data_IF_420988537970
#
_entry.id   IF_420988537970
#
_cell.length_a   1.000
_cell.length_b   1.000
_cell.length_c   1.000
_cell.angle_alpha   90.00
_cell.angle_beta   90.00
_cell.angle_gamma   90.00
#
_symmetry.space_group_name_H-M   'P 1'
#
loop_
_entity.id
_entity.type
_entity.pdbx_description
1 polymer ?
#
# COMPACT_ATOMS: atom_id res chain seq x y z
N UNK A 1 -10.47 8.95 90.30
CA UNK A 1 -9.38 8.58 89.77
C UNK A 1 -9.24 7.13 89.02
N UNK A 2 -9.30 7.69 88.04
CA UNK A 2 -9.42 6.04 87.11
C UNK A 2 -8.90 7.06 85.44
N UNK A 3 -7.84 5.82 84.75
CA UNK A 3 -7.10 6.46 83.70
C UNK A 3 -7.78 6.83 82.33
N UNK A 4 -7.86 7.64 81.47
CA UNK A 4 -7.93 7.49 80.10
C UNK A 4 -6.42 6.83 79.71
N UNK A 5 -7.17 5.63 78.86
CA UNK A 5 -6.58 4.99 77.78
C UNK A 5 -6.35 5.70 76.33
N UNK A 6 -4.75 6.06 75.84
CA UNK A 6 -4.44 6.50 74.85
C UNK A 6 -4.25 5.22 74.59
N UNK A 7 -4.92 4.78 72.79
CA UNK A 7 -4.69 3.82 72.16
C UNK A 7 -4.22 4.58 70.42
N UNK A 8 -2.79 4.21 70.70
CA UNK A 8 -1.47 4.88 69.41
C UNK A 8 -2.27 3.84 68.23
N UNK A 9 -3.24 4.22 67.50
CA UNK A 9 -3.10 3.60 65.92
C UNK A 9 -2.33 4.04 65.52
N UNK A 10 -1.10 2.72 64.98
CA UNK A 10 0.07 2.71 63.80
C UNK A 10 -0.32 2.39 62.70
N UNK A 11 -0.54 3.40 62.06
CA UNK A 11 -1.13 3.24 60.60
C UNK A 11 -0.22 2.81 59.69
N UNK A 12 0.02 1.56 59.13
CA UNK A 12 1.31 0.92 58.49
C UNK A 12 1.22 1.43 57.05
N UNK A 13 2.08 2.44 56.49
CA UNK A 13 1.87 2.72 55.31
C UNK A 13 2.46 1.57 54.09
N UNK A 14 1.16 1.56 53.44
CA UNK A 14 1.27 0.47 52.77
C UNK A 14 2.41 0.89 51.28
N UNK A 15 3.56 0.15 50.86
CA UNK A 15 4.00 0.36 49.85
C UNK A 15 3.07 0.89 48.52
N UNK A 16 2.92 2.39 48.34
CA UNK A 16 2.31 2.79 47.12
C UNK A 16 3.54 2.02 45.48
N UNK A 17 2.37 1.03 45.57
CA UNK A 17 3.22 0.36 44.00
C UNK A 17 2.91 1.53 42.88
N UNK A 18 4.16 1.77 42.72
CA UNK A 18 4.46 2.60 41.52
C UNK A 18 4.89 2.29 40.38
N UNK A 19 3.12 2.33 40.01
CA UNK A 19 2.46 2.31 38.65
C UNK A 19 3.60 2.69 37.49
N UNK A 20 3.89 1.33 36.93
CA UNK A 20 5.29 1.97 35.99
C UNK A 20 4.31 2.78 35.01
N UNK A 21 4.69 4.04 34.38
CA UNK A 21 3.92 4.30 33.52
C UNK A 21 3.86 3.93 32.33
N UNK A 22 3.05 4.10 31.72
CA UNK A 22 2.43 3.08 30.82
C UNK A 22 3.53 3.51 29.82
N UNK A 23 3.89 1.87 29.26
CA UNK A 23 4.94 2.40 27.63
C UNK A 23 4.43 2.54 27.08
N UNK A 24 5.13 3.70 26.25
CA UNK A 24 4.87 3.77 25.36
C UNK A 24 4.62 3.27 23.94
N UNK A 25 3.53 2.93 23.68
CA UNK A 25 3.41 1.76 22.68
C UNK A 25 3.85 2.00 21.39
N UNK A 26 4.32 3.34 21.36
CA UNK A 26 3.94 4.00 19.68
C UNK A 26 5.64 4.09 19.63
N UNK A 27 6.46 4.23 20.37
CA UNK A 27 8.13 4.85 20.99
C UNK A 27 8.79 3.50 19.83
N UNK A 28 8.34 2.42 19.05
CA UNK A 28 9.06 1.55 18.29
C UNK A 28 8.94 2.15 16.70
N UNK A 29 7.76 2.40 16.61
CA UNK A 29 7.39 2.94 15.65
C UNK A 29 7.66 4.17 15.18
N UNK A 30 7.61 5.23 16.53
CA UNK A 30 8.22 6.46 16.04
C UNK A 30 9.64 6.62 16.01
N UNK A 31 10.64 5.39 17.15
CA UNK A 31 12.54 5.66 16.29
C UNK A 31 12.03 5.10 14.81
N UNK A 32 11.52 4.31 14.19
CA UNK A 32 11.07 3.56 12.49
C UNK A 32 11.40 4.92 12.08
N UNK A 33 10.12 5.35 12.17
CA UNK A 33 9.68 6.99 11.26
C UNK A 33 11.21 7.66 10.82
N UNK A 34 11.59 8.35 12.69
CA UNK A 34 12.99 9.02 12.45
C UNK A 34 13.79 8.48 11.66
N UNK A 35 13.96 7.76 11.25
CA UNK A 35 15.35 6.53 11.32
C UNK A 35 14.75 6.48 9.54
N UNK A 36 13.55 6.29 8.85
CA UNK A 36 13.35 6.61 7.61
C UNK A 36 13.42 7.77 7.19
N UNK A 37 13.12 9.03 8.13
CA UNK A 37 13.64 10.64 7.36
C UNK A 37 14.93 10.92 7.49
N UNK A 38 15.65 10.15 8.57
CA UNK A 38 17.07 10.56 8.35
C UNK A 38 18.14 9.75 7.19
N UNK A 39 17.57 8.68 6.78
CA UNK A 39 17.60 8.10 5.76
C UNK A 39 17.24 8.31 4.37
N UNK A 40 16.23 8.97 4.27
CA UNK A 40 15.73 9.90 2.80
C UNK A 40 16.67 10.79 2.64
N UNK A 41 17.00 11.52 3.88
CA UNK A 41 17.75 12.56 3.00
C UNK A 41 19.26 11.91 2.96
N UNK A 42 19.80 10.93 3.09
CA UNK A 42 21.15 10.66 2.16
C UNK A 42 20.85 9.66 1.09
N UNK A 43 20.07 9.30 0.48
CA UNK A 43 19.64 9.15 -0.31
C UNK A 43 18.81 9.44 -1.79
N UNK A 44 20.09 9.24 -3.01
CA UNK A 44 19.99 10.11 -3.80
C UNK A 44 19.09 9.87 -4.90
N UNK A 45 18.51 8.48 -4.65
CA UNK A 45 17.77 8.00 -6.34
C UNK A 45 16.27 7.67 -4.97
N UNK A 46 14.96 7.74 -4.71
CA UNK A 46 13.92 7.33 -4.31
C UNK A 46 13.31 5.89 -5.35
N UNK A 47 13.61 5.86 -6.54
CA UNK A 47 13.27 4.71 -7.04
C UNK A 47 13.39 3.15 -7.00
N UNK A 48 14.97 3.45 -5.70
CA UNK A 48 14.81 2.09 -5.28
C UNK A 48 14.64 2.15 -4.14
N UNK A 49 13.70 2.84 -3.06
CA UNK A 49 13.48 2.78 -2.23
C UNK A 49 11.88 1.58 -1.90
N UNK A 50 12.42 0.69 -1.92
CA UNK A 50 11.61 -0.70 -1.45
C UNK A 50 11.58 -0.85 -0.24
N UNK A 51 10.33 -0.67 0.58
CA UNK A 51 10.10 -0.69 1.70
C UNK A 51 11.14 -1.40 2.76
N UNK A 52 11.83 -2.79 2.09
CA UNK A 52 12.75 -3.31 2.68
C UNK A 52 14.04 -3.12 2.86
N UNK A 53 14.70 -1.82 1.95
CA UNK A 53 15.50 -1.41 1.91
C UNK A 53 15.75 -0.51 2.71
N UNK A 54 14.22 0.33 3.02
CA UNK A 54 13.91 1.30 4.10
C UNK A 54 13.96 0.82 5.50
N UNK A 55 13.63 -0.28 5.83
CA UNK A 55 13.79 -0.62 6.89
C UNK A 55 14.54 -1.33 7.55
N UNK A 56 15.37 -2.17 6.18
CA UNK A 56 16.70 -3.04 6.92
C UNK A 56 17.31 -2.91 8.11
N UNK A 57 18.00 -1.57 8.17
CA UNK A 57 18.94 -1.03 9.27
C UNK A 57 18.13 -1.36 10.43
N UNK A 58 16.95 -1.56 10.76
CA UNK A 58 16.24 -0.86 11.82
C UNK A 58 15.48 -2.20 11.78
N UNK A 59 14.58 -2.51 11.29
CA UNK A 59 14.02 -4.40 11.23
C UNK A 59 14.96 -5.31 10.26
N UNK A 60 15.12 -6.40 10.41
CA UNK A 60 15.98 -7.28 10.12
C UNK A 60 15.04 -8.13 9.89
N UNK A 61 14.75 -8.75 8.59
CA UNK A 61 13.72 -9.63 8.07
C UNK A 61 14.43 -10.65 8.53
N UNK A 62 13.79 -11.85 9.10
CA UNK A 62 14.08 -13.33 9.18
C UNK A 62 13.64 -14.26 8.04
N UNK A 63 14.46 -14.65 7.27
CA UNK A 63 13.64 -15.67 5.99
C UNK A 63 13.41 -16.82 6.73
N UNK A 64 12.21 -17.85 5.91
CA UNK A 64 12.06 -18.72 6.16
C UNK A 64 13.04 -19.63 6.03
N UNK A 65 13.02 -21.07 6.96
CA UNK A 65 13.75 -21.80 7.54
C UNK A 65 13.81 -22.89 6.35
N UNK A 66 14.84 -22.96 5.49
CA UNK A 66 15.07 -24.00 4.49
C UNK A 66 14.99 -25.20 4.87
N UNK A 67 15.40 -25.67 6.18
CA UNK A 67 15.14 -27.18 7.01
C UNK A 67 14.95 -26.95 8.08
N UNK A 68 13.92 -26.65 8.32
CA UNK A 68 13.08 -26.84 10.19
C UNK A 68 13.18 -28.45 10.55
N UNK A 69 13.64 -28.52 11.81
CA UNK A 69 13.37 -30.18 12.55
C UNK A 69 11.78 -30.54 12.19
N UNK A 70 12.06 -31.73 11.98
CA UNK A 70 11.22 -32.70 11.53
C UNK A 70 10.01 -32.79 11.99
N UNK A 71 10.56 -32.55 13.50
CA UNK A 71 9.01 -32.74 14.83
C UNK A 71 8.46 -31.01 14.36
N UNK A 72 8.98 -29.94 14.16
CA UNK A 72 8.50 -28.44 14.21
C UNK A 72 7.50 -28.47 12.80
N UNK A 73 8.13 -28.96 11.12
CA UNK A 73 7.80 -29.06 10.08
C UNK A 73 6.18 -30.44 10.51
N UNK A 74 6.30 -31.56 10.72
CA UNK A 74 5.33 -32.19 11.00
C UNK A 74 4.32 -31.46 11.75
N UNK A 75 4.42 -30.74 13.38
CA UNK A 75 3.41 -29.59 13.97
C UNK A 75 3.06 -28.84 13.29
N UNK A 76 3.67 -28.33 12.28
CA UNK A 76 2.59 -27.21 11.41
C UNK A 76 1.84 -27.99 10.46
N UNK A 77 2.24 -28.72 9.76
CA UNK A 77 1.13 -29.50 8.63
C UNK A 77 0.25 -29.60 9.17
N UNK A 78 0.41 -30.42 10.70
CA UNK A 78 -0.91 -30.64 11.13
C UNK A 78 -1.81 -29.49 11.72
N UNK A 79 -1.13 -28.53 12.23
CA UNK A 79 -1.97 -27.39 12.56
C UNK A 79 -2.31 -26.68 11.49
N UNK A 80 -2.34 -26.68 9.85
CA UNK A 80 -2.60 -25.96 8.76
C UNK A 80 -3.52 -26.88 8.20
N UNK A 81 -3.51 -28.03 8.51
CA UNK A 81 -4.41 -28.66 7.92
C UNK A 81 -3.61 -29.85 6.48
N UNK A 82 -2.12 -29.96 6.13
CA UNK A 82 -1.71 -29.95 5.06
C UNK A 82 -1.47 -31.64 5.29
N UNK A 83 -1.07 -32.34 3.93
CA UNK A 83 -0.62 -33.67 4.13
C UNK A 83 1.14 -33.44 4.34
N UNK A 84 1.55 -34.63 4.68
CA UNK A 84 3.29 -34.53 4.85
C UNK A 84 3.49 -33.89 3.66
N UNK A 85 4.04 -32.91 3.86
CA UNK A 85 5.65 -32.71 2.63
C UNK A 85 4.56 -31.95 2.07
N UNK A 86 3.30 -31.19 2.34
CA UNK A 86 2.91 -30.10 1.46
C UNK A 86 3.43 -28.51 1.78
N UNK A 87 3.10 -27.49 0.96
CA UNK A 87 3.86 -26.15 0.62
C UNK A 87 3.37 -25.56 2.00
N UNK A 88 4.69 -25.94 2.78
CA UNK A 88 4.53 -25.17 4.10
C UNK A 88 5.64 -24.26 4.32
N UNK A 89 5.74 -22.41 4.37
CA UNK A 89 6.47 -21.81 4.77
C UNK A 89 6.90 -21.73 6.44
N UNK A 90 7.94 -22.06 7.02
CA UNK A 90 8.08 -21.85 8.28
C UNK A 90 9.41 -20.57 8.73
N UNK A 91 8.76 -20.00 9.90
CA UNK A 91 10.08 -18.57 9.92
C UNK A 91 10.16 -18.48 11.56
N UNK A 92 11.35 -18.45 12.10
CA UNK A 92 11.67 -18.54 13.82
C UNK A 92 10.98 -16.94 14.17
N UNK A 93 9.93 -16.74 14.89
CA UNK A 93 9.45 -15.88 15.58
C UNK A 93 10.82 -15.45 16.70
N UNK A 94 10.80 -16.58 17.69
CA UNK A 94 11.70 -16.14 19.07
C UNK A 94 12.26 -17.64 19.13
N UNK A 95 13.18 -17.78 20.09
CA UNK A 95 13.81 -18.88 20.37
C UNK A 95 12.33 -19.69 20.65
N UNK A 96 12.76 -21.23 20.21
CA UNK A 96 11.16 -21.83 20.37
C UNK A 96 10.15 -21.73 20.09
N UNK A 97 9.89 -20.00 19.41
CA UNK A 97 8.33 -20.07 18.53
C UNK A 97 8.44 -19.77 17.18
N UNK A 98 7.62 -20.23 16.85
CA UNK A 98 7.49 -21.13 14.99
C UNK A 98 6.22 -19.93 14.79
N UNK A 99 6.83 -19.85 13.49
CA UNK A 99 5.37 -19.06 12.47
C UNK A 99 4.83 -20.09 11.45
N UNK A 100 3.97 -20.80 10.98
CA UNK A 100 3.45 -21.28 9.96
C UNK A 100 2.71 -21.06 9.35
N UNK A 101 3.15 -21.21 7.90
CA UNK A 101 2.37 -20.07 6.61
C UNK A 101 2.09 -21.27 5.77
N UNK A 102 0.78 -21.13 5.18
CA UNK A 102 0.51 -21.76 3.68
C UNK A 102 -0.33 -21.03 3.28
N UNK A 103 -0.18 -20.80 2.04
CA UNK A 103 -1.32 -20.03 0.71
C UNK A 103 -2.24 -21.09 0.57
N UNK A 104 -2.74 -20.35 -0.10
CA UNK A 104 -4.18 -21.33 -0.06
C UNK A 104 -5.24 -20.24 -1.16
N UNK A 105 -6.26 -21.39 -1.68
CA UNK A 105 -6.87 -20.59 -2.99
C UNK A 105 -6.34 -19.80 -4.37
N UNK A 106 -7.09 -19.42 -4.71
CA UNK A 106 -6.68 -19.10 -6.16
C UNK A 106 -6.28 -17.82 -5.90
N UNK A 107 -6.86 -16.74 -4.81
CA UNK A 107 -6.83 -15.26 -4.36
C UNK A 107 -5.28 -15.41 -3.34
N UNK A 108 -4.22 -16.62 -3.56
CA UNK A 108 -3.00 -16.83 -2.69
C UNK A 108 -3.31 -16.41 -1.58
N UNK A 109 -4.48 -16.46 -0.57
CA UNK A 109 -4.64 -15.91 0.62
C UNK A 109 -3.62 -16.89 1.21
N UNK A 110 -3.09 -16.06 2.55
CA UNK A 110 -2.58 -16.79 3.69
C UNK A 110 -2.88 -16.99 4.69
N UNK A 111 -3.12 -17.98 5.53
CA UNK A 111 -2.97 -18.68 7.01
C UNK A 111 -1.87 -18.49 7.29
N UNK A 112 -1.76 -17.81 8.44
CA UNK A 112 -0.82 -18.22 9.64
C UNK A 112 -0.89 -19.37 11.03
N UNK A 113 -0.50 -19.76 11.47
CA UNK A 113 -0.19 -20.37 12.88
C UNK A 113 0.85 -20.18 13.48
N UNK A 114 0.85 -19.44 14.96
CA UNK A 114 2.01 -19.19 15.45
C UNK A 114 1.67 -20.24 16.73
N UNK A 115 3.36 -20.84 16.65
CA UNK A 115 2.70 -22.13 18.03
C UNK A 115 4.55 -22.89 18.53
N UNK A 116 4.63 -23.34 19.48
CA UNK A 116 5.84 -24.02 20.44
C UNK A 116 5.42 -25.38 20.39
N UNK A 117 6.75 -26.04 20.78
CA UNK A 117 7.01 -27.06 20.99
C UNK A 117 6.73 -27.74 22.56
N UNK A 118 5.82 -27.90 22.92
CA UNK A 118 6.24 -28.83 24.25
C UNK A 118 5.84 -30.35 25.18
N UNK A 119 6.95 -30.24 24.64
CA UNK A 119 7.03 -32.22 25.39
C UNK A 119 6.87 -33.05 24.07
N UNK A 120 7.32 -32.43 22.85
CA UNK A 120 6.70 -32.57 21.17
C UNK A 120 5.69 -32.88 20.85
N UNK A 121 4.59 -32.10 21.75
CA UNK A 121 3.28 -31.49 21.03
C UNK A 121 3.22 -30.58 20.69
N UNK A 122 2.39 -29.64 20.05
CA UNK A 122 2.58 -28.72 19.12
C UNK A 122 1.54 -27.64 20.45
N UNK A 123 1.85 -26.64 20.67
CA UNK A 123 0.95 -25.99 21.28
C UNK A 123 0.81 -24.58 20.71
N UNK A 124 -0.65 -24.24 19.99
CA UNK A 124 -1.27 -22.82 19.45
C UNK A 124 -0.56 -21.84 20.11
N UNK A 125 -0.52 -21.28 19.76
CA UNK A 125 -0.49 -19.53 20.53
C UNK A 125 -1.09 -18.66 19.63
N UNK A 126 -2.08 -17.64 20.48
CA UNK A 126 -2.80 -16.42 19.86
C UNK A 126 -2.36 -16.07 18.93
N UNK A 127 -2.61 -15.58 18.21
CA UNK A 127 -2.42 -14.88 16.68
C UNK A 127 -2.64 -13.30 17.47
N UNK A 128 -1.37 -12.21 16.58
CA UNK A 128 -2.35 -10.90 17.14
C UNK A 128 -2.83 -10.32 16.98
N UNK A 129 -3.38 -9.19 17.60
CA UNK A 129 -4.94 -8.48 17.68
C UNK A 129 -5.45 -8.09 16.81
N UNK A 130 -4.67 -7.54 15.56
CA UNK A 130 -5.18 -7.12 14.41
C UNK A 130 -4.63 -8.25 13.17
N UNK A 131 -4.72 -9.37 13.72
CA UNK A 131 -4.56 -10.77 12.50
C UNK A 131 -5.80 -10.74 11.92
N UNK A 132 -5.53 -10.47 10.66
CA UNK A 132 -6.76 -11.44 9.53
C UNK A 132 -6.19 -11.92 8.21
N UNK A 133 -6.56 -12.92 7.57
CA UNK A 133 -6.08 -13.93 7.17
C UNK A 133 -5.76 -12.94 5.93
N UNK A 134 -4.17 -12.67 5.02
CA UNK A 134 -4.11 -11.90 3.93
C UNK A 134 -4.27 -12.66 2.26
N UNK A 135 -4.44 -11.57 1.67
CA UNK A 135 -4.89 -12.07 0.38
C UNK A 135 -3.53 -11.49 -0.77
N UNK A 136 -3.90 -11.83 -1.67
CA UNK A 136 -2.96 -11.45 -2.75
C UNK A 136 -2.37 -9.88 -3.03
N UNK A 137 -2.57 -9.32 -2.32
CA UNK A 137 -2.36 -7.49 -1.92
C UNK A 137 -1.58 -7.14 -0.45
N UNK A 138 -1.66 -8.19 0.48
CA UNK A 138 -0.67 -8.00 1.61
C UNK A 138 -0.07 -9.09 1.75
N UNK A 139 1.42 -8.78 2.77
CA UNK A 139 2.55 -9.65 2.96
C UNK A 139 2.75 -9.52 4.39
N UNK A 140 3.15 -10.40 5.02
CA UNK A 140 3.71 -11.16 6.31
C UNK A 140 4.52 -11.35 6.21
N UNK A 141 5.80 -11.02 7.29
CA UNK A 141 6.97 -11.38 7.75
C UNK A 141 7.12 -11.34 9.02
N UNK A 142 8.13 -12.62 9.23
CA UNK A 142 8.79 -12.24 10.59
C UNK A 142 10.14 -11.73 11.00
N UNK A 143 10.45 -10.58 11.56
CA UNK A 143 11.77 -9.79 11.46
C UNK A 143 11.80 -9.19 13.03
N UNK A 144 13.08 -8.76 13.19
CA UNK A 144 13.17 -8.47 14.64
C UNK A 144 13.63 -6.68 14.54
N UNK A 145 13.29 -6.16 15.74
CA UNK A 145 13.71 -4.47 15.69
C UNK A 145 14.31 -4.29 17.18
N UNK A 146 15.40 -3.79 16.73
CA UNK A 146 16.00 -3.96 18.30
C UNK A 146 16.42 -5.00 19.00
N UNK A 147 16.70 -5.67 18.08
CA UNK A 147 16.63 -7.27 18.78
C UNK A 147 15.41 -7.62 19.69
N UNK A 148 14.29 -6.79 19.64
CA UNK A 148 12.58 -7.66 19.69
C UNK A 148 12.60 -8.43 18.57
N UNK A 149 11.74 -9.44 18.74
CA UNK A 149 11.35 -10.37 17.32
C UNK A 149 9.49 -9.10 17.44
N UNK A 150 9.24 -9.31 16.51
CA UNK A 150 8.17 -8.58 15.50
C UNK A 150 7.48 -9.22 14.34
N UNK A 151 6.51 -9.05 13.90
CA UNK A 151 5.05 -9.40 12.89
C UNK A 151 5.25 -8.39 12.03
N UNK A 152 5.69 -8.11 10.74
CA UNK A 152 5.44 -7.07 10.02
C UNK A 152 4.37 -7.16 9.01
N UNK A 153 3.65 -6.52 9.30
CA UNK A 153 2.31 -6.88 7.99
C UNK A 153 2.60 -5.56 6.96
N UNK A 154 2.76 -6.16 6.06
CA UNK A 154 1.95 -4.75 4.54
C UNK A 154 1.09 -4.92 3.60
N UNK A 155 0.61 -4.12 3.47
CA UNK A 155 -0.41 -3.83 2.60
C UNK A 155 0.26 -3.32 1.42
N UNK A 156 0.24 -4.64 0.48
CA UNK A 156 0.53 -4.24 -1.02
C UNK A 156 -0.31 -3.57 -1.48
N UNK A 157 -0.82 -2.45 -2.00
CA UNK A 157 -1.89 -1.35 -2.36
C UNK A 157 -1.61 -1.59 -3.87
N UNK A 158 -2.60 -1.96 -4.86
CA UNK A 158 -2.50 -2.23 -6.06
C UNK A 158 -2.63 -1.12 -6.47
N UNK A 159 -1.21 -0.44 -6.88
CA UNK A 159 -0.99 0.64 -7.56
C UNK A 159 0.54 1.77 -7.23
N UNK A 160 0.86 2.35 -7.99
CA UNK A 160 1.76 3.19 -7.69
C UNK A 160 1.55 4.37 -7.07
N UNK A 161 0.87 3.74 -5.55
CA UNK A 161 0.94 4.82 -4.42
C UNK A 161 2.34 5.29 -4.17
N UNK A 162 2.20 6.49 -4.01
CA UNK A 162 3.88 7.37 -3.55
C UNK A 162 3.84 6.86 -2.17
N UNK A 163 4.06 5.63 -1.92
CA UNK A 163 4.57 4.92 -0.12
C UNK A 163 3.40 4.09 -0.10
N UNK A 164 3.82 3.27 1.75
CA UNK A 164 3.47 2.43 2.12
C UNK A 164 2.59 1.99 3.45
N UNK A 165 2.59 1.35 3.97
CA UNK A 165 1.92 1.19 5.16
C UNK A 165 2.39 0.21 5.78
N UNK A 166 3.23 -0.36 6.74
CA UNK A 166 3.50 -1.26 7.71
C UNK A 166 3.02 -1.04 9.30
N UNK A 167 2.28 -2.05 9.61
CA UNK A 167 1.74 -2.69 10.86
C UNK A 167 2.87 -3.66 11.56
N UNK A 168 3.47 -2.96 12.81
CA UNK A 168 4.61 -4.16 13.26
C UNK A 168 3.85 -4.02 14.54
N UNK A 169 4.03 -5.52 14.96
CA UNK A 169 2.93 -6.11 15.95
C UNK A 169 4.43 -7.27 16.78
N UNK A 170 5.23 -6.11 18.01
CA UNK A 170 6.17 -6.72 18.76
C UNK A 170 5.86 -7.95 19.58
N UNK A 171 6.67 -8.71 19.85
CA UNK A 171 6.67 -10.40 20.47
C UNK A 171 7.70 -10.44 22.01
N UNK A 172 6.40 -9.74 22.86
CA UNK A 172 7.64 -9.89 24.22
C UNK A 172 6.95 -10.54 25.30
N UNK A 173 6.98 -11.96 25.33
CA UNK A 173 6.09 -13.00 25.62
C UNK A 173 5.17 -13.25 26.07
N UNK A 174 4.47 -13.08 24.54
CA UNK A 174 3.44 -13.05 23.98
C UNK A 174 3.25 -11.40 23.03
N UNK A 175 1.73 -11.31 21.83
CA UNK A 175 1.65 -9.93 21.19
C UNK A 175 1.58 -8.87 22.28
N UNK A 176 2.47 -7.92 21.91
CA UNK A 176 1.64 -6.33 22.41
C UNK A 176 0.70 -5.68 21.20
N UNK A 177 0.64 -4.51 21.95
CA UNK A 177 -0.12 -3.85 20.46
C UNK A 177 0.84 -3.65 19.66
N UNK A 178 -0.32 -3.61 18.30
CA UNK A 178 0.59 -3.23 17.21
C UNK A 178 0.82 -1.25 17.25
N UNK A 179 2.28 -1.31 15.99
CA UNK A 179 2.07 0.13 15.76
C UNK A 179 1.93 0.29 14.17
N UNK A 180 1.58 1.58 13.92
CA UNK A 180 1.33 1.90 12.49
C UNK A 180 2.59 2.60 11.76
N UNK A 181 3.63 2.34 10.88
CA UNK A 181 4.05 3.05 10.06
C UNK A 181 3.81 3.51 8.75
N UNK A 182 3.42 4.74 8.36
CA UNK A 182 3.30 5.20 7.20
C UNK A 182 4.08 6.25 6.55
N UNK A 183 4.59 5.61 5.80
CA UNK A 183 5.67 6.19 4.61
C UNK A 183 4.82 6.91 3.55
N UNK A 184 5.31 7.80 2.64
CA UNK A 184 4.51 8.84 2.05
C UNK A 184 5.67 9.62 1.30
N UNK A 185 5.73 9.34 0.03
CA UNK A 185 6.68 9.78 -1.02
C UNK A 185 6.13 11.16 -1.68
N UNK A 186 7.05 11.84 -2.48
CA UNK A 186 6.54 12.82 -3.09
C UNK A 186 6.84 12.32 -4.64
N UNK A 187 6.35 12.49 -5.52
CA UNK A 187 5.78 11.83 -6.56
C UNK A 187 5.88 13.32 -7.92
N UNK A 188 6.54 13.11 -9.06
CA UNK A 188 6.28 14.01 -10.12
C UNK A 188 5.94 13.29 -11.36
N UNK A 189 5.26 13.70 -11.90
CA UNK A 189 4.33 13.16 -13.11
C UNK A 189 5.58 14.16 -14.70
N UNK A 190 6.16 13.06 -15.51
CA UNK A 190 6.75 14.20 -16.28
C UNK A 190 6.30 13.40 -17.70
N UNK A 191 5.71 13.43 -18.93
CA UNK A 191 5.72 13.07 -20.08
C UNK A 191 6.89 12.97 -20.77
N UNK A 192 7.29 11.89 -21.27
CA UNK A 192 7.93 10.83 -21.64
C UNK A 192 7.65 10.76 -22.92
N UNK A 193 6.74 10.48 -23.16
CA UNK A 193 6.90 10.53 -24.78
C UNK A 193 5.27 11.37 -25.53
N UNK A 194 5.43 11.63 -27.01
CA UNK A 194 3.68 12.42 -27.08
C UNK A 194 3.14 12.22 -28.55
N UNK A 195 2.32 11.20 -28.94
CA UNK A 195 1.96 11.69 -30.38
C UNK A 195 1.33 12.07 -30.66
N UNK A 196 0.82 11.81 -31.98
CA UNK A 196 -0.20 12.74 -32.90
C UNK A 196 0.71 13.56 -33.74
N UNK A 197 -0.12 13.99 -34.96
CA UNK A 197 0.64 14.41 -35.88
C UNK A 197 0.95 16.40 -35.34
N UNK A 198 -0.06 17.01 -34.82
CA UNK A 198 0.33 18.65 -34.36
C UNK A 198 1.29 18.62 -33.49
N UNK A 199 2.43 19.37 -33.66
CA UNK A 199 3.55 19.36 -32.87
C UNK A 199 3.31 20.03 -31.63
N UNK A 200 2.38 21.63 -32.18
CA UNK A 200 2.06 22.52 -31.35
C UNK A 200 0.87 22.30 -30.64
N UNK A 201 -0.10 21.53 -30.39
CA UNK A 201 -1.08 20.97 -29.80
C UNK A 201 0.06 19.98 -28.56
N UNK A 202 0.65 19.03 -29.47
CA UNK A 202 1.56 18.40 -28.68
C UNK A 202 2.15 19.01 -27.20
N UNK A 203 2.83 20.07 -27.74
CA UNK A 203 3.72 21.12 -26.88
C UNK A 203 2.81 21.82 -25.75
N UNK A 204 2.23 22.18 -26.39
CA UNK A 204 0.81 22.86 -25.30
C UNK A 204 0.25 22.16 -24.34
N UNK A 205 -0.59 20.75 -24.46
CA UNK A 205 -1.08 19.99 -24.27
C UNK A 205 -0.01 18.81 -22.99
N UNK A 206 1.07 18.94 -23.54
CA UNK A 206 1.94 18.49 -22.26
C UNK A 206 2.02 18.28 -20.48
N UNK A 207 1.72 19.89 -20.34
CA UNK A 207 1.97 19.90 -18.77
C UNK A 207 0.01 19.67 -18.45
N UNK A 208 -1.24 19.91 -19.64
CA UNK A 208 -2.30 19.29 -19.08
C UNK A 208 -2.52 18.00 -18.83
N UNK A 209 -1.37 16.98 -19.60
CA UNK A 209 -1.72 15.59 -19.51
C UNK A 209 -0.72 15.35 -18.33
N UNK A 210 0.10 15.75 -17.64
CA UNK A 210 1.01 15.95 -16.13
C UNK A 210 0.29 16.16 -15.06
N UNK A 211 -0.50 16.69 -15.18
CA UNK A 211 -2.07 17.41 -14.12
C UNK A 211 -3.22 16.16 -14.51
N UNK A 212 -3.11 15.88 -15.49
CA UNK A 212 -4.74 14.84 -15.71
C UNK A 212 -4.52 13.41 -14.66
N UNK A 213 -2.89 12.96 -15.50
CA UNK A 213 -1.75 11.37 -14.92
C UNK A 213 -1.99 11.29 -13.01
N UNK A 214 -1.27 12.62 -12.62
CA UNK A 214 -1.10 13.24 -11.32
C UNK A 214 -2.37 13.34 -10.77
N UNK A 215 -3.43 13.85 -11.49
CA UNK A 215 -5.15 14.04 -10.68
C UNK A 215 -5.70 12.54 -10.32
N UNK A 216 -5.29 11.69 -11.49
CA UNK A 216 -6.03 10.36 -11.48
C UNK A 216 -5.51 9.30 -10.40
N UNK A 217 -4.00 9.42 -10.38
CA UNK A 217 -2.62 9.05 -9.03
C UNK A 217 -3.66 9.45 -7.66
N UNK A 218 -4.02 10.33 -7.47
CA UNK A 218 -4.79 10.95 -6.34
C UNK A 218 -6.37 10.69 -6.02
N UNK A 219 -6.79 10.02 -6.98
CA UNK A 219 -8.08 9.66 -7.02
C UNK A 219 -8.09 8.46 -6.91
N UNK A 220 -7.44 7.68 -6.93
CA UNK A 220 -7.26 6.16 -6.53
C UNK A 220 -7.57 5.76 -4.91
N UNK A 221 -8.37 4.92 -5.03
CA UNK A 221 -8.74 4.54 -3.56
C UNK A 221 -9.88 5.06 -2.98
N UNK A 222 -10.74 6.21 -3.53
CA UNK A 222 -11.85 6.82 -3.66
C UNK A 222 -12.81 5.88 -4.72
N UNK A 223 -14.73 5.60 -3.77
CA UNK A 223 -15.28 4.21 -4.56
C UNK A 223 -15.67 4.93 -5.78
N UNK A 224 -15.55 5.97 -6.43
CA UNK A 224 -15.33 6.73 -7.38
C UNK A 224 -14.14 7.57 -7.82
N UNK A 225 -13.08 7.22 -8.50
CA UNK A 225 -12.00 7.53 -8.98
C UNK A 225 -12.48 8.81 -10.58
N UNK A 226 -12.80 10.25 -9.68
CA UNK A 226 -13.44 11.50 -10.46
C UNK A 226 -11.78 11.82 -10.62
N UNK A 227 -11.76 12.25 -12.23
CA UNK A 227 -11.05 13.41 -12.40
C UNK A 227 -11.60 15.05 -12.08
N UNK A 228 -12.33 14.85 -11.74
CA UNK A 228 -13.43 16.27 -11.02
C UNK A 228 -12.62 17.01 -10.29
N UNK A 229 -11.40 16.64 -10.07
CA UNK A 229 -10.16 17.78 -8.80
C UNK A 229 -9.42 18.19 -10.39
N UNK A 230 -9.18 17.81 -11.45
CA UNK A 230 -8.16 18.46 -12.25
C UNK A 230 -9.06 19.01 -13.36
N UNK A 231 -9.68 18.73 -13.47
CA UNK A 231 -10.83 19.42 -14.24
C UNK A 231 -11.51 20.56 -13.89
N UNK A 232 -11.26 21.42 -14.50
CA UNK A 232 -12.31 22.82 -14.19
C UNK A 232 -14.05 22.46 -13.92
N UNK A 233 -14.82 22.05 -13.25
CA UNK A 233 -15.80 21.53 -13.03
C UNK A 233 -16.76 22.82 -13.52
N UNK A 234 -16.53 23.79 -14.05
CA UNK A 234 -17.02 25.04 -15.05
C UNK A 234 -16.68 24.74 -16.27
N UNK A 235 -15.99 24.00 -17.10
CA UNK A 235 -15.12 24.28 -18.14
C UNK A 235 -16.51 22.69 -18.74
N UNK A 236 -16.90 21.45 -17.40
CA UNK A 236 -17.57 20.27 -17.97
C UNK A 236 -18.93 20.97 -17.91
N UNK A 237 -19.28 21.80 -17.12
CA UNK A 237 -20.69 22.40 -17.47
C UNK A 237 -21.10 23.22 -18.25
N UNK A 238 -19.95 23.99 -19.05
CA UNK A 238 -19.94 24.51 -20.65
C UNK A 238 -20.28 23.57 -21.49
N UNK A 239 -20.01 22.60 -21.99
CA UNK A 239 -19.90 21.62 -22.49
C UNK A 239 -20.82 19.92 -22.45
N UNK A 240 -21.96 20.08 -22.39
CA UNK A 240 -23.14 19.17 -21.82
C UNK A 240 -22.66 18.01 -23.05
N UNK A 241 -22.68 18.13 -23.99
CA UNK A 241 -22.87 17.39 -25.44
C UNK A 241 -21.24 16.35 -25.27
N UNK A 242 -20.20 17.20 -24.77
CA UNK A 242 -19.08 16.57 -24.96
C UNK A 242 -19.19 15.77 -23.34
N UNK A 243 -19.44 16.40 -22.14
CA UNK A 243 -19.82 15.58 -20.91
C UNK A 243 -20.31 14.01 -21.78
N UNK A 244 -21.46 14.16 -22.20
CA UNK A 244 -22.08 13.53 -22.95
C UNK A 244 -21.49 11.75 -23.47
N UNK A 245 -20.80 12.69 -24.55
CA UNK A 245 -19.35 12.01 -25.16
C UNK A 245 -18.22 11.05 -24.08
N UNK A 246 -17.91 11.95 -23.54
CA UNK A 246 -17.01 11.30 -22.57
C UNK A 246 -17.60 10.55 -21.61
N UNK A 247 -18.54 10.22 -21.27
CA UNK A 247 -19.53 9.49 -20.62
C UNK A 247 -19.79 7.94 -21.39
N UNK A 248 -20.07 7.69 -22.65
CA UNK A 248 -20.32 7.00 -23.30
C UNK A 248 -19.08 6.19 -23.82
N UNK A 249 -18.03 7.62 -23.90
CA UNK A 249 -16.79 6.70 -24.24
C UNK A 249 -16.12 5.41 -22.92
N UNK A 250 -16.35 6.24 -22.03
CA UNK A 250 -15.85 5.54 -20.84
C UNK A 250 -16.49 4.62 -20.49
N UNK A 251 -17.91 4.10 -21.24
CA UNK A 251 -19.09 3.22 -21.38
C UNK A 251 -18.50 1.99 -21.96
N UNK A 252 -18.59 2.36 -23.12
CA UNK A 252 -17.65 1.40 -24.07
C UNK A 252 -15.97 0.73 -23.76
N UNK A 253 -15.18 1.19 -22.69
CA UNK A 253 -14.13 0.55 -22.09
C UNK A 253 -14.36 -0.39 -21.00
N UNK A 254 -15.75 -0.03 -20.11
CA UNK A 254 -16.16 -0.99 -19.63
C UNK A 254 -16.28 -2.53 -20.19
N UNK A 255 -17.07 -1.98 -21.44
CA UNK A 255 -17.54 -3.28 -22.51
C UNK A 255 -16.18 -4.00 -22.58
N UNK A 256 -14.95 -3.56 -22.53
CA UNK A 256 -13.67 -4.25 -23.04
C UNK A 256 -13.21 -4.02 -24.10
N UNK A 257 -13.29 -2.24 -24.43
CA UNK A 257 -12.73 -1.82 -25.47
C UNK A 257 -11.13 -0.94 -25.39
N UNK A 258 -11.09 -0.99 -26.63
CA UNK A 258 -9.69 -0.74 -27.46
C UNK A 258 -8.68 -0.18 -26.56
N UNK A 259 -7.19 -0.50 -26.18
CA UNK A 259 -6.45 -0.05 -26.22
C UNK A 259 -6.31 1.32 -26.65
N UNK A 260 -5.70 2.70 -25.79
CA UNK A 260 -5.72 3.68 -25.55
C UNK A 260 -4.75 4.44 -26.78
N UNK A 261 -4.85 4.77 -28.08
CA UNK A 261 -4.21 5.20 -29.21
C UNK A 261 -3.06 5.33 -28.95
N UNK A 262 -1.85 5.14 -29.63
CA UNK A 262 -0.81 5.15 -29.76
C UNK A 262 0.12 5.95 -30.89
N UNK A 263 -1.23 6.28 -32.38
CA UNK A 263 -0.87 6.78 -33.31
C UNK A 263 -0.41 5.58 -33.68
N UNK A 264 -0.14 4.20 -34.32
CA UNK A 264 0.80 2.96 -34.72
C UNK A 264 1.72 3.34 -34.12
N UNK A 265 2.46 3.76 -32.93
CA UNK A 265 3.36 3.71 -32.77
C UNK A 265 3.85 3.27 -31.59
N UNK A 266 4.90 1.81 -31.28
CA UNK A 266 4.59 1.33 -29.75
C UNK A 266 5.28 2.38 -28.48
N UNK A 267 4.43 2.78 -28.04
CA UNK A 267 5.16 3.33 -26.19
C UNK A 267 6.39 2.56 -25.58
N UNK A 268 7.69 3.23 -25.78
CA UNK A 268 9.14 2.99 -25.00
C UNK A 268 8.78 2.93 -23.43
N UNK A 269 7.55 2.09 -23.13
CA UNK A 269 7.25 1.64 -21.99
C UNK A 269 7.32 -0.18 -22.15
N UNK A 270 7.46 -0.86 -20.60
CA UNK A 270 6.83 -2.33 -20.42
C UNK A 270 5.79 -2.40 -20.66
N UNK A 271 4.88 -2.10 -20.71
CA UNK A 271 2.90 -1.61 -20.54
C UNK A 271 2.61 -1.42 -22.43
N UNK A 272 1.88 -2.56 -22.69
CA UNK A 272 1.41 -2.92 -23.97
C UNK A 272 -0.03 -2.23 -24.18
N UNK A 273 -0.43 -2.39 -22.00
CA UNK A 273 -1.82 -1.98 -22.81
C UNK A 273 -2.04 -0.93 -21.78
N UNK A 274 -3.13 0.32 -21.63
CA UNK A 274 -3.07 1.05 -20.24
C UNK A 274 -5.01 0.98 -20.41
N UNK A 275 -5.65 -0.29 -20.11
CA UNK A 275 -7.04 -0.33 -20.02
C UNK A 275 -7.43 -0.22 -18.37
N UNK A 276 -6.80 -0.82 -17.72
CA UNK A 276 -7.11 -1.23 -16.44
C UNK A 276 -7.83 0.15 -15.00
N UNK A 277 -8.01 0.79 -16.03
CA UNK A 277 -8.66 1.66 -15.10
C UNK A 277 -9.07 3.39 -16.46
N UNK A 278 -10.00 3.34 -17.13
CA UNK A 278 -9.78 4.26 -17.85
C UNK A 278 -10.73 5.49 -17.11
N UNK A 279 -10.40 6.82 -16.67
CA UNK A 279 -11.18 7.81 -16.76
C UNK A 279 -11.32 8.90 -18.15
N UNK A 280 -12.57 9.63 -18.07
CA UNK A 280 -12.35 10.73 -18.87
C UNK A 280 -13.28 11.62 -18.34
N UNK A 281 -12.62 13.21 -18.91
CA UNK A 281 -13.01 14.43 -18.15
C UNK A 281 -13.54 15.29 -19.71
N UNK A 282 -13.87 16.14 -19.88
CA UNK A 282 -13.72 17.45 -20.38
C UNK A 282 -12.76 18.65 -19.46
N UNK A 283 -12.25 19.13 -20.93
CA UNK A 283 -10.68 19.51 -20.47
C UNK A 283 -10.86 20.95 -21.76
N UNK A 284 -10.32 22.37 -21.32
CA UNK A 284 -9.83 23.06 -22.12
C UNK A 284 -8.50 23.31 -22.23
N UNK A 285 -8.19 23.70 -24.12
CA UNK A 285 -6.78 24.00 -24.30
C UNK A 285 -6.49 24.62 -25.16
N UNK A 286 -6.11 25.97 -24.46
CA UNK A 286 -6.02 27.10 -25.46
C UNK A 286 -7.28 27.83 -25.66
N UNK A 287 -8.93 27.41 -24.85
CA UNK A 287 -9.69 27.76 -24.88
C UNK A 287 -11.02 26.95 -25.89
N UNK A 288 -9.97 26.06 -26.30
CA UNK A 288 -10.87 25.14 -27.35
C UNK A 288 -11.59 23.43 -26.31
N UNK A 289 -12.63 23.34 -26.25
CA UNK A 289 -13.04 22.61 -25.62
C UNK A 289 -12.64 21.03 -25.98
N UNK A 290 -11.92 20.06 -25.42
CA UNK A 290 -11.31 18.68 -25.70
C UNK A 290 -12.21 17.30 -24.75
N UNK A 291 -12.22 16.62 -24.91
CA UNK A 291 -12.09 15.07 -24.05
C UNK A 291 -10.94 14.82 -23.93
N UNK A 292 -10.49 14.16 -22.52
CA UNK A 292 -9.00 13.63 -22.07
C UNK A 292 -9.63 12.41 -21.68
N UNK A 293 -8.92 11.19 -21.96
CA UNK A 293 -9.04 10.03 -21.55
C UNK A 293 -7.42 9.75 -20.76
N UNK A 294 -8.36 9.45 -19.69
CA UNK A 294 -6.65 8.55 -19.07
C UNK A 294 -6.62 7.36 -18.50
N UNK A 295 -5.89 6.06 -19.15
CA UNK A 295 -5.28 5.00 -18.67
C UNK A 295 -4.00 4.98 -17.80
N UNK A 296 -4.10 3.63 -17.69
CA UNK A 296 -2.81 3.33 -16.51
C UNK A 296 -2.44 1.60 -17.10
N UNK A 297 -0.95 1.78 -17.03
CA UNK A 297 -0.22 0.61 -17.58
C UNK A 297 -0.27 -0.07 -16.84
N UNK A 298 -0.51 -1.70 -16.72
CA UNK A 298 -0.74 -2.95 -16.38
C UNK A 298 -0.27 -4.01 -16.96
N UNK A 299 -0.21 -4.99 -15.74
CA UNK A 299 -0.33 -6.25 -16.87
C UNK A 299 -1.38 -7.24 -15.70
N UNK A 300 -2.17 -7.63 -16.84
CA UNK A 300 -3.33 -8.32 -16.42
C UNK A 300 -3.82 -7.17 -16.08
N UNK A 301 -4.81 -7.27 -14.86
CA UNK A 301 -5.73 -6.92 -13.97
C UNK A 301 -4.89 -5.37 -13.21
N UNK A 302 -3.56 -5.68 -13.51
CA UNK A 302 -2.59 -4.89 -12.18
C UNK A 302 -2.27 -3.61 -12.72
N UNK A 303 -2.70 -2.84 -12.36
CA UNK A 303 -2.18 -1.07 -12.64
C UNK A 303 -1.22 -0.92 -11.80
N UNK A 304 0.18 -1.24 -12.58
CA UNK A 304 1.11 -0.56 -11.85
C UNK A 304 2.21 0.29 -12.61
N UNK A 305 2.05 0.98 -13.53
CA UNK A 305 2.36 1.57 -14.48
C UNK A 305 2.52 3.06 -14.51
N UNK A 306 3.14 3.49 -15.62
CA UNK A 306 2.93 4.59 -16.40
C UNK A 306 1.53 5.14 -17.04
N UNK A 307 1.02 6.19 -17.39
CA UNK A 307 -0.28 6.70 -17.51
C UNK A 307 -0.17 7.20 -18.91
N UNK A 308 -1.12 7.10 -19.40
CA UNK A 308 -1.10 7.43 -20.94
C UNK A 308 -2.57 8.42 -21.11
N UNK A 309 -2.41 9.59 -21.56
CA UNK A 309 -2.90 10.64 -21.43
C UNK A 309 -3.41 10.92 -22.80
N UNK A 310 -4.89 10.65 -23.48
CA UNK A 310 -5.45 10.83 -24.90
C UNK A 310 -6.52 11.70 -24.91
N UNK A 311 -6.22 12.52 -25.49
CA UNK A 311 -7.11 14.22 -26.04
C UNK A 311 -7.68 14.02 -27.33
N UNK A 312 -9.29 14.09 -26.84
CA UNK A 312 -10.29 13.93 -28.13
C UNK A 312 -10.69 15.35 -28.57
N UNK A 313 -10.91 15.49 -29.89
CA UNK A 313 -11.53 16.72 -30.14
C UNK A 313 -12.91 16.11 -30.65
N UNK A 314 -13.78 16.71 -30.91
CA UNK A 314 -15.01 16.62 -31.34
C UNK A 314 -15.54 16.65 -32.85
N UNK A 315 -15.10 15.57 -33.75
CA UNK A 315 -15.95 15.62 -34.92
C UNK A 315 -17.51 15.59 -35.29
N UNK A 316 -17.86 15.84 -36.44
CA UNK A 316 -19.17 15.82 -36.72
C UNK A 316 -19.68 14.42 -35.93
N UNK A 317 -19.49 13.36 -36.22
CA UNK A 317 -20.37 12.08 -35.20
C UNK A 317 -19.68 11.57 -34.10
N UNK A 318 -18.51 11.96 -34.26
CA UNK A 318 -17.30 10.88 -32.92
C UNK A 318 -16.73 11.72 -32.59
N UNK A 319 -16.15 11.16 -31.38
CA UNK A 319 -14.55 11.98 -31.03
C UNK A 319 -13.09 11.30 -31.49
N UNK A 320 -12.73 12.23 -31.75
CA UNK A 320 -11.54 12.27 -32.45
C UNK A 320 -9.77 12.08 -32.26
N UNK A 321 -9.40 11.07 -31.79
CA UNK A 321 -7.75 11.81 -31.01
C UNK A 321 -7.09 12.37 -32.09
N UNK A 322 -6.40 13.19 -30.87
CA UNK A 322 -5.25 13.77 -31.80
C UNK A 322 -4.17 13.91 -31.17
N UNK A 323 -4.04 13.54 -30.04
CA UNK A 323 -2.83 13.51 -29.14
C UNK A 323 -2.56 12.60 -28.19
N UNK A 324 -1.88 11.87 -28.12
CA UNK A 324 -1.81 11.22 -26.90
C UNK A 324 -0.34 11.02 -26.10
N UNK A 325 -0.13 11.22 -24.66
CA UNK A 325 1.14 11.22 -23.78
C UNK A 325 1.60 9.88 -22.87
N UNK A 326 2.49 9.26 -22.93
CA UNK A 326 2.98 8.85 -21.58
C UNK A 326 3.42 9.53 -20.92
N UNK A 327 2.89 9.46 -19.49
CA UNK A 327 3.36 10.64 -18.45
C UNK A 327 3.82 9.60 -17.43
N UNK A 328 4.98 9.15 -16.82
CA UNK A 328 6.09 8.46 -16.29
C UNK A 328 5.47 9.42 -14.77
N UNK A 329 5.08 8.10 -13.45
CA UNK A 329 5.56 8.91 -12.24
C UNK A 329 6.77 8.52 -12.01
N UNK A 330 7.23 9.19 -10.93
CA UNK A 330 8.88 9.05 -10.59
C UNK A 330 8.27 9.37 -8.96
N UNK A 331 9.46 8.74 -8.40
CA UNK A 331 9.47 9.43 -6.84
C UNK A 331 10.40 10.27 -6.54
N UNK A 332 10.37 11.37 -5.83
CA UNK A 332 11.47 12.53 -6.11
C UNK A 332 11.84 12.83 -4.68
N UNK A 333 11.24 12.28 -3.93
CA UNK A 333 11.52 12.55 -2.23
C UNK A 333 10.23 12.31 -0.96
N UNK A 334 10.99 11.89 0.14
CA UNK A 334 10.21 11.59 1.04
C UNK A 334 9.43 13.04 1.23
N UNK A 335 7.90 12.64 1.68
CA UNK A 335 6.91 13.65 2.12
C UNK A 335 6.70 13.02 3.41
N UNK A 336 6.46 12.14 3.87
CA UNK A 336 6.65 12.12 5.43
C UNK A 336 6.66 10.53 6.00
N UNK A 337 7.08 10.66 6.93
CA UNK A 337 6.92 9.12 7.55
C UNK A 337 6.76 9.37 8.97
N UNK A 338 5.56 8.69 9.33
CA UNK A 338 4.75 8.99 10.54
C UNK A 338 4.36 7.69 11.05
N UNK A 339 4.41 7.51 12.39
CA UNK A 339 3.90 6.45 13.19
C UNK A 339 2.58 7.06 14.15
N UNK A 340 1.54 6.39 14.09
CA UNK A 340 0.30 6.17 14.79
C UNK A 340 -0.16 5.04 15.40
N UNK A 341 -1.41 4.84 16.13
CA UNK A 341 -1.77 3.67 16.60
C UNK A 341 -2.24 3.24 15.38
N UNK A 342 -2.75 1.64 15.11
CA UNK A 342 -3.23 0.73 13.71
C UNK A 342 -4.64 1.67 14.24
N UNK A 343 -5.00 1.91 13.03
CA UNK A 343 -6.85 1.93 13.02
C UNK A 343 -7.49 0.72 13.29
N UNK A 344 -8.25 0.71 14.28
CA UNK A 344 -9.52 -0.51 14.31
C UNK A 344 -9.64 -0.67 12.62
N UNK A 345 -9.71 -2.54 13.04
CA UNK A 345 -10.27 -2.53 11.63
C UNK A 345 -12.18 -2.78 11.56
N UNK A 346 -12.39 -1.42 11.01
CA UNK A 346 -13.89 -1.62 10.60
C UNK A 346 -14.44 -2.75 9.48
N UNK A 347 -15.00 -3.56 9.78
CA UNK A 347 -15.61 -4.40 9.17
C UNK A 347 -16.27 -3.38 7.98
N UNK A 348 -15.58 -3.09 6.97
CA UNK A 348 -16.53 -2.47 5.56
C UNK A 348 -17.00 -3.81 4.93
N UNK A 349 -17.73 -4.33 5.43
CA UNK A 349 -18.77 -5.52 4.85
C UNK A 349 -20.31 -4.55 3.75
#
# INVERSE_FOLDING_TARGET
MMRSMLVAMAIAGLPTALLAAPQDQRAPCRQLAEQVRQRARTLPNFLKLDADHLLAPTLTARPAVTSPPAAVRAAAERLLDIEPGGGVALSVLSPGVWRAERREGTANCTRDVFFRLERGRAVTLPAPPAFTDLCWTSSRSVGAMNHVPVLVQQDAIDGPLPGFDAEITPWRQGWRPACRLSVRYRDAFTVTEAFGADLTLRRGAAPLASQLASALARSRGVSEPSLASAAPIAVARRHPALMTAAKRLAERDMAGADSLPTFGQAAKTQFTDFSDTVTATVVSLDGEPMVARVGIGGVGWRPIGDYLVVLYRQGTSELTPVASFVVTQTLTGLLSATASAPKPWTDNR
#
